data_IF_028122695462
#
_entry.id   IF_028122695462
#
_cell.length_a   1.000
_cell.length_b   1.000
_cell.length_c   1.000
_cell.angle_alpha   90.00
_cell.angle_beta   90.00
_cell.angle_gamma   90.00
#
_symmetry.space_group_name_H-M   'P 1'
#
loop_
_entity.id
_entity.type
_entity.pdbx_description
1 polymer ?
#
# COMPACT_ATOMS: atom_id res chain seq x y z
N UNK A 1 -19.61 30.35 72.30
CA UNK A 1 -19.50 31.36 72.48
C UNK A 1 -18.96 31.14 71.25
N UNK A 2 -19.78 31.92 69.80
CA UNK A 2 -19.48 32.60 68.61
C UNK A 2 -18.61 33.68 68.50
N UNK A 3 -18.25 34.33 67.34
CA UNK A 3 -18.85 34.99 66.17
C UNK A 3 -17.67 34.85 65.06
N UNK A 4 -18.19 35.25 63.91
CA UNK A 4 -19.55 35.54 62.76
C UNK A 4 -19.03 35.23 61.28
N UNK A 5 -20.27 35.02 60.76
CA UNK A 5 -20.26 35.10 59.39
C UNK A 5 -19.91 36.79 58.65
N UNK A 6 -19.33 36.69 57.18
CA UNK A 6 -19.82 37.57 56.06
C UNK A 6 -20.22 36.99 54.97
N UNK A 7 -21.11 38.04 54.59
CA UNK A 7 -22.05 37.65 53.78
C UNK A 7 -21.32 37.89 51.71
N UNK A 8 -22.34 37.01 51.40
CA UNK A 8 -22.63 37.23 50.21
C UNK A 8 -23.42 38.11 49.81
N UNK A 9 -23.75 38.84 48.44
CA UNK A 9 -24.77 38.86 47.89
C UNK A 9 -24.61 38.73 46.17
N UNK A 10 -25.71 38.25 45.52
CA UNK A 10 -25.69 38.04 44.10
C UNK A 10 -26.03 39.20 43.12
N UNK A 11 -26.10 39.44 41.98
CA UNK A 11 -26.63 40.02 41.01
C UNK A 11 -26.40 39.55 39.39
N UNK A 12 -27.41 38.88 38.75
CA UNK A 12 -27.61 38.97 37.16
C UNK A 12 -27.93 40.62 36.76
N UNK A 13 -28.37 40.75 35.45
CA UNK A 13 -27.31 40.49 34.34
C UNK A 13 -27.90 41.77 33.38
N UNK A 14 -26.83 41.76 32.30
CA UNK A 14 -27.43 42.44 31.05
C UNK A 14 -26.39 42.02 29.72
N UNK A 15 -27.22 41.27 28.88
CA UNK A 15 -27.80 42.20 27.52
C UNK A 15 -26.39 42.87 26.77
N UNK A 16 -26.19 42.18 25.72
CA UNK A 16 -27.11 42.18 24.39
C UNK A 16 -26.89 43.90 23.85
N UNK A 17 -26.06 43.65 22.80
CA UNK A 17 -27.17 44.59 21.66
C UNK A 17 -25.47 45.77 20.81
N UNK A 18 -25.93 45.19 19.46
CA UNK A 18 -25.27 45.98 18.63
C UNK A 18 -23.28 46.51 17.98
N UNK A 19 -23.04 46.28 16.88
CA UNK A 19 -23.71 45.92 15.44
C UNK A 19 -22.19 46.15 14.57
N UNK A 20 -22.99 45.44 13.35
CA UNK A 20 -22.53 45.82 12.06
C UNK A 20 -22.22 47.02 11.75
N UNK A 21 -21.40 47.13 10.24
CA UNK A 21 -20.85 48.04 9.37
C UNK A 21 -19.50 49.02 8.96
N UNK A 22 -18.75 48.24 7.89
CA UNK A 22 -18.73 48.27 6.66
C UNK A 22 -18.14 47.71 5.61
N UNK A 23 -19.37 47.23 4.68
CA UNK A 23 -19.07 47.13 3.29
C UNK A 23 -19.29 48.51 2.43
N UNK A 24 -18.71 48.62 1.38
CA UNK A 24 -19.06 49.45 0.11
C UNK A 24 -18.15 50.65 -0.26
N UNK A 25 -17.74 50.55 -1.38
CA UNK A 25 -17.72 51.66 -2.54
C UNK A 25 -17.03 50.83 -3.56
N UNK A 26 -17.54 50.42 -4.46
CA UNK A 26 -17.83 50.88 -5.94
C UNK A 26 -16.53 51.57 -6.76
N UNK A 27 -16.02 50.21 -7.35
CA UNK A 27 -16.58 50.92 -8.86
C UNK A 27 -15.12 51.51 -9.90
N UNK A 28 -14.64 52.17 -11.02
CA UNK A 28 -15.68 51.04 -12.48
C UNK A 28 -14.21 51.32 -13.46
N UNK A 29 -14.16 50.39 -14.16
CA UNK A 29 -13.66 50.82 -16.05
C UNK A 29 -13.02 50.31 -16.57
N UNK A 30 -13.28 50.48 -18.01
CA UNK A 30 -13.22 48.95 -18.65
C UNK A 30 -12.16 49.46 -19.71
N UNK A 31 -11.72 48.14 -20.46
CA UNK A 31 -11.22 47.83 -22.25
C UNK A 31 -9.96 46.70 -21.79
N UNK A 32 -10.44 45.66 -22.89
CA UNK A 32 -9.97 44.72 -23.32
C UNK A 32 -8.52 44.86 -24.34
N UNK A 33 -8.15 43.47 -24.28
CA UNK A 33 -7.23 43.09 -25.25
C UNK A 33 -7.28 41.60 -25.23
N UNK A 34 -7.06 41.17 -27.05
CA UNK A 34 -7.58 39.88 -27.23
C UNK A 34 -6.30 38.66 -26.91
N UNK A 35 -7.25 37.64 -27.11
CA UNK A 35 -6.09 36.20 -27.70
C UNK A 35 -4.70 36.29 -27.49
N UNK A 36 -4.38 35.25 -26.56
CA UNK A 36 -3.50 34.11 -27.21
C UNK A 36 -3.73 33.11 -25.92
N UNK A 37 -4.21 32.18 -27.11
CA UNK A 37 -4.19 30.32 -27.25
C UNK A 37 -2.72 29.36 -25.97
N UNK A 38 -3.68 29.03 -24.85
CA UNK A 38 -3.18 28.08 -24.01
C UNK A 38 -3.31 26.65 -24.21
N UNK A 39 -2.16 25.87 -24.44
CA UNK A 39 -2.72 24.53 -25.07
C UNK A 39 -3.77 23.44 -24.18
N UNK A 40 -4.49 22.87 -24.63
CA UNK A 40 -4.95 21.31 -24.38
C UNK A 40 -4.72 20.80 -22.92
N UNK A 41 -4.78 20.98 -22.15
CA UNK A 41 -4.35 20.20 -21.10
C UNK A 41 -5.37 18.60 -20.92
N UNK A 42 -4.63 17.93 -21.80
CA UNK A 42 -4.62 16.32 -21.82
C UNK A 42 -4.38 15.52 -21.09
N UNK A 43 -5.23 15.13 -20.47
CA UNK A 43 -5.34 13.80 -19.85
C UNK A 43 -4.14 12.97 -18.23
N UNK A 44 -4.03 13.34 -17.30
CA UNK A 44 -2.90 13.11 -16.40
C UNK A 44 -3.94 11.59 -15.76
N UNK A 45 -4.43 11.02 -16.60
CA UNK A 45 -4.83 9.64 -15.90
C UNK A 45 -3.95 8.45 -16.32
N UNK A 46 -2.94 8.59 -17.60
CA UNK A 46 -2.66 7.29 -18.25
C UNK A 46 -1.03 6.69 -16.92
N UNK A 47 -0.98 8.23 -15.88
CA UNK A 47 0.44 7.95 -15.55
C UNK A 47 0.31 6.86 -13.70
N UNK A 48 -1.23 6.84 -13.72
CA UNK A 48 -1.41 6.10 -12.14
C UNK A 48 -1.29 4.77 -11.93
N UNK A 49 -2.07 4.33 -13.12
CA UNK A 49 -2.43 3.05 -13.81
C UNK A 49 -1.10 2.55 -13.37
N UNK A 50 0.34 2.69 -13.64
CA UNK A 50 1.51 2.49 -13.76
C UNK A 50 2.23 1.82 -12.32
N UNK A 51 1.21 2.79 -11.23
CA UNK A 51 2.10 2.55 -9.83
C UNK A 51 1.24 1.00 -9.26
N UNK A 52 -0.22 0.83 -8.88
CA UNK A 52 -0.55 -0.23 -9.06
C UNK A 52 0.01 -1.51 -9.90
N UNK A 53 -0.28 -1.13 -11.17
CA UNK A 53 0.12 -2.01 -12.21
C UNK A 53 1.73 -2.73 -11.88
N UNK A 54 2.72 -1.90 -11.51
CA UNK A 54 3.99 -2.25 -11.19
C UNK A 54 4.45 -2.72 -9.48
N UNK A 55 3.46 -2.71 -8.59
CA UNK A 55 3.07 -2.96 -7.40
C UNK A 55 2.34 -5.00 -7.23
N UNK A 56 1.63 -4.58 -8.87
CA UNK A 56 0.26 -5.76 -8.24
C UNK A 56 0.03 -6.15 -9.69
N UNK A 57 1.33 -6.38 -10.81
CA UNK A 57 0.12 -6.78 -11.89
C UNK A 57 0.32 -8.10 -12.00
N UNK A 58 -0.60 -9.04 -12.00
CA UNK A 58 -0.74 -10.35 -12.37
C UNK A 58 -0.89 -10.29 -13.92
N UNK A 59 -0.06 -11.76 -14.75
CA UNK A 59 -0.61 -11.66 -15.91
C UNK A 59 -1.72 -12.48 -15.61
N UNK A 60 -2.35 -12.16 -16.74
CA UNK A 60 -3.80 -13.18 -16.67
C UNK A 60 -3.27 -14.46 -17.19
N UNK A 61 -3.15 -15.66 -15.94
CA UNK A 61 -3.76 -17.32 -16.24
C UNK A 61 -4.92 -17.44 -16.03
N UNK A 62 -5.73 -16.89 -16.63
CA UNK A 62 -7.00 -17.74 -17.01
C UNK A 62 -6.87 -19.23 -17.07
N UNK A 63 -7.17 -20.04 -15.81
CA UNK A 63 -7.38 -21.49 -15.84
C UNK A 63 -8.13 -21.71 -16.87
N UNK A 64 -8.48 -22.07 -17.88
CA UNK A 64 -9.76 -22.54 -18.66
C UNK A 64 -10.07 -23.89 -17.70
N UNK A 65 -11.42 -23.09 -17.42
CA UNK A 65 -11.95 -24.34 -16.66
C UNK A 65 -12.65 -25.38 -17.78
N UNK A 66 -12.59 -26.39 -18.24
CA UNK A 66 -13.00 -27.44 -19.44
C UNK A 66 -14.39 -27.67 -19.18
N UNK A 67 -15.37 -26.93 -19.83
CA UNK A 67 -16.43 -27.31 -19.81
C UNK A 67 -17.08 -28.17 -21.00
N UNK A 68 -17.19 -29.75 -20.13
CA UNK A 68 -17.87 -30.85 -21.09
C UNK A 68 -19.00 -30.15 -21.03
N UNK A 69 -19.37 -30.04 -22.87
CA UNK A 69 -20.72 -30.26 -23.04
C UNK A 69 -20.37 -31.17 -23.58
N UNK A 70 -21.27 -32.05 -23.40
CA UNK A 70 -22.40 -33.44 -24.09
C UNK A 70 -23.01 -33.07 -24.67
N UNK A 71 -22.76 -32.93 -25.78
CA UNK A 71 -23.85 -33.76 -27.09
C UNK A 71 -24.61 -34.60 -27.47
N UNK A 72 -25.80 -35.28 -27.42
CA UNK A 72 -26.27 -36.12 -27.68
C UNK A 72 -26.15 -36.60 -29.35
N UNK A 73 -25.94 -38.50 -28.89
CA UNK A 73 -25.76 -39.67 -30.25
C UNK A 73 -26.83 -38.74 -30.89
N UNK A 74 -26.72 -39.96 -32.61
CA UNK A 74 -27.49 -40.27 -33.06
C UNK A 74 -26.58 -40.85 -34.35
N UNK A 75 -27.09 -42.04 -34.13
CA UNK A 75 -26.50 -43.33 -35.28
C UNK A 75 -27.07 -42.91 -36.77
N UNK A 76 -26.57 -43.70 -37.73
CA UNK A 76 -26.22 -45.02 -38.40
C UNK A 76 -25.63 -45.18 -39.40
N UNK A 77 -25.09 -45.76 -40.21
CA UNK A 77 -23.77 -46.10 -41.03
C UNK A 77 -23.87 -46.06 -42.78
N UNK A 78 -22.96 -46.06 -43.59
CA UNK A 78 -22.42 -45.93 -44.41
C UNK A 78 -20.68 -46.74 -44.91
N UNK A 79 -20.93 -47.55 -45.21
CA UNK A 79 -19.70 -48.77 -45.52
C UNK A 79 -18.17 -48.01 -46.42
N UNK A 80 -17.44 -47.83 -46.11
CA UNK A 80 -15.84 -48.05 -47.12
C UNK A 80 -14.57 -47.84 -46.59
N UNK A 81 -14.20 -49.11 -47.13
CA UNK A 81 -13.06 -49.83 -46.23
C UNK A 81 -11.50 -48.32 -46.83
N UNK A 82 -10.75 -48.57 -45.97
CA UNK A 82 -9.26 -48.29 -46.42
C UNK A 82 -8.47 -47.91 -44.96
N UNK A 83 -7.53 -49.15 -45.09
CA UNK A 83 -6.61 -48.95 -43.72
C UNK A 83 -5.68 -47.81 -43.06
N UNK A 84 -5.45 -47.48 -42.63
CA UNK A 84 -4.31 -46.54 -42.34
C UNK A 84 -3.10 -46.92 -41.64
N UNK A 85 -1.48 -46.79 -41.39
CA UNK A 85 -0.65 -47.34 -41.02
C UNK A 85 -0.58 -47.09 -39.74
N UNK A 86 0.55 -48.08 -39.49
CA UNK A 86 1.04 -48.42 -37.88
C UNK A 86 1.88 -46.88 -37.92
N UNK A 87 1.89 -46.20 -36.73
CA UNK A 87 2.48 -44.93 -36.59
C UNK A 87 3.27 -45.33 -35.14
N UNK A 88 4.89 -45.77 -34.83
CA UNK A 88 5.62 -46.14 -33.93
C UNK A 88 5.46 -44.58 -33.41
N UNK A 89 4.94 -45.07 -31.94
CA UNK A 89 5.25 -43.58 -31.25
C UNK A 89 6.77 -43.83 -30.40
N UNK A 90 7.18 -42.77 -31.22
CA UNK A 90 8.70 -42.50 -30.31
C UNK A 90 8.47 -41.81 -29.12
N UNK A 91 8.66 -42.43 -27.91
CA UNK A 91 8.54 -41.43 -26.58
C UNK A 91 9.83 -39.96 -26.83
N UNK A 92 9.53 -38.88 -26.71
CA UNK A 92 10.25 -37.68 -27.57
C UNK A 92 10.22 -37.34 -25.89
N UNK A 93 12.07 -37.72 -25.24
CA UNK A 93 12.35 -37.21 -24.12
C UNK A 93 12.40 -35.87 -23.90
N UNK A 94 11.19 -35.15 -23.54
CA UNK A 94 11.45 -33.73 -23.34
C UNK A 94 12.31 -33.43 -21.95
N UNK A 95 13.55 -32.88 -22.25
CA UNK A 95 14.39 -32.44 -21.18
C UNK A 95 13.71 -31.18 -20.82
N UNK A 96 13.85 -31.28 -19.63
CA UNK A 96 13.37 -30.34 -18.75
C UNK A 96 14.48 -29.70 -18.36
N UNK A 97 14.83 -28.78 -19.18
CA UNK A 97 15.56 -27.64 -18.72
C UNK A 97 15.12 -26.22 -18.68
N UNK A 98 14.61 -26.34 -16.89
CA UNK A 98 14.00 -25.49 -16.33
C UNK A 98 15.61 -24.36 -16.54
N UNK A 99 14.96 -23.52 -17.38
CA UNK A 99 15.56 -22.08 -17.45
C UNK A 99 15.23 -21.20 -16.24
N UNK A 100 16.05 -21.10 -15.60
CA UNK A 100 16.84 -20.17 -14.31
C UNK A 100 16.07 -19.31 -14.86
N UNK A 101 15.19 -18.43 -14.51
CA UNK A 101 14.39 -17.21 -14.34
C UNK A 101 15.54 -16.14 -13.62
N UNK A 102 16.36 -15.88 -14.79
CA UNK A 102 17.97 -14.72 -14.29
C UNK A 102 16.72 -13.23 -14.13
N UNK A 103 15.56 -13.10 -14.24
CA UNK A 103 15.36 -11.77 -14.09
C UNK A 103 15.50 -11.95 -12.41
N UNK A 104 15.73 -9.93 -12.10
CA UNK A 104 15.53 -9.83 -10.84
C UNK A 104 15.01 -10.00 -9.81
N UNK A 105 14.67 -10.38 -8.78
CA UNK A 105 13.30 -10.88 -8.53
C UNK A 105 13.32 -9.58 -7.39
N UNK A 106 11.89 -9.12 -7.63
CA UNK A 106 11.75 -7.77 -7.00
C UNK A 106 10.80 -8.04 -5.30
N UNK A 107 11.90 -6.98 -4.74
CA UNK A 107 11.35 -7.01 -3.45
C UNK A 107 10.76 -6.17 -3.00
N UNK A 108 10.34 -6.59 -1.66
CA UNK A 108 9.47 -4.78 -1.13
C UNK A 108 9.88 -4.84 0.09
N UNK A 109 10.54 -3.69 0.66
CA UNK A 109 11.00 -2.83 1.87
C UNK A 109 9.75 -2.53 2.82
N UNK A 110 9.87 -3.24 3.76
CA UNK A 110 8.16 -2.81 4.47
C UNK A 110 8.67 -2.84 6.22
N UNK A 111 7.44 -2.12 6.66
CA UNK A 111 7.25 -2.31 8.37
C UNK A 111 5.86 -3.57 8.29
N UNK A 112 6.18 -4.30 8.66
CA UNK A 112 5.83 -5.57 9.84
C UNK A 112 4.79 -4.79 10.64
N UNK A 113 3.09 -5.09 10.57
CA UNK A 113 2.24 -4.21 11.91
C UNK A 113 2.71 -5.04 13.12
N UNK A 114 2.53 -5.06 14.33
CA UNK A 114 1.93 -5.27 15.58
C UNK A 114 0.89 -6.36 15.47
N UNK A 115 0.78 -7.58 16.15
CA UNK A 115 0.02 -8.39 16.16
C UNK A 115 -1.12 -7.57 16.61
N UNK A 116 -1.97 -6.98 17.39
CA UNK A 116 -3.27 -6.26 17.58
C UNK A 116 -3.34 -5.64 16.51
N UNK A 117 -2.46 -4.62 15.82
CA UNK A 117 -2.98 -3.65 14.62
C UNK A 117 -2.92 -5.20 13.65
N UNK A 118 -2.13 -5.71 13.14
CA UNK A 118 -2.41 -6.81 11.98
C UNK A 118 -3.73 -7.58 12.39
N UNK A 119 -3.87 -8.19 13.58
CA UNK A 119 -5.26 -9.14 14.11
C UNK A 119 -6.42 -7.92 13.68
N UNK A 120 -6.81 -6.84 13.92
CA UNK A 120 -7.15 -5.53 13.47
C UNK A 120 -7.62 -5.22 12.09
N UNK A 121 -6.52 -5.28 11.39
CA UNK A 121 -6.69 -5.21 9.83
C UNK A 121 -6.97 -6.63 9.22
N UNK A 122 -6.39 -8.02 9.47
CA UNK A 122 -6.93 -8.59 8.78
C UNK A 122 -8.45 -9.22 8.82
N UNK A 123 -9.32 -8.59 10.20
CA UNK A 123 -10.78 -8.82 10.27
C UNK A 123 -11.00 -7.50 9.61
N UNK A 124 -10.53 -6.34 9.18
CA UNK A 124 -11.12 -5.40 7.96
C UNK A 124 -11.22 -6.70 6.43
N UNK A 125 -9.83 -7.08 6.26
CA UNK A 125 -9.74 -7.51 5.13
C UNK A 125 -11.18 -9.15 4.81
N UNK A 126 -11.10 -9.64 5.92
CA UNK A 126 -11.64 -10.56 6.11
C UNK A 126 -13.32 -10.33 5.56
N UNK A 127 -13.56 -9.26 6.53
CA UNK A 127 -14.88 -8.76 6.26
C UNK A 127 -15.17 -8.18 4.73
N UNK A 128 -14.63 -7.49 4.30
CA UNK A 128 -14.38 -7.06 3.02
C UNK A 128 -14.49 -8.44 1.83
N UNK A 129 -13.90 -9.40 2.52
CA UNK A 129 -14.24 -10.77 1.51
C UNK A 129 -15.74 -11.42 1.74
N UNK A 130 -15.69 -11.36 2.81
CA UNK A 130 -17.50 -12.06 3.61
C UNK A 130 -18.02 -11.04 2.78
N UNK A 131 -18.40 -10.04 2.44
CA UNK A 131 -19.25 -8.89 2.39
C UNK A 131 -19.40 -8.72 0.45
N UNK A 132 -18.07 -8.48 0.29
CA UNK A 132 -17.99 -8.33 -1.37
C UNK A 132 -17.42 -8.90 -2.31
N UNK A 133 -16.77 -10.38 -1.70
CA UNK A 133 -16.08 -11.36 -2.06
C UNK A 133 -14.61 -10.78 -2.42
N UNK A 134 -13.77 -9.68 -2.23
CA UNK A 134 -13.09 -9.15 -2.17
C UNK A 134 -11.43 -9.84 -1.28
N UNK A 135 -11.00 -11.08 -1.91
CA UNK A 135 -10.07 -11.90 -1.56
C UNK A 135 -7.98 -11.86 -2.24
N UNK A 136 -7.92 -10.74 -3.10
CA UNK A 136 -6.57 -10.70 -3.79
C UNK A 136 -5.69 -9.70 -2.78
N UNK A 137 -6.29 -9.03 -1.75
CA UNK A 137 -5.27 -8.77 -0.92
C UNK A 137 -4.71 -9.85 -0.08
N UNK A 138 -5.15 -11.08 -0.19
CA UNK A 138 -4.60 -12.10 1.18
C UNK A 138 -3.25 -12.95 0.24
N UNK A 139 -3.07 -12.16 -0.85
CA UNK A 139 -1.78 -12.42 -1.74
C UNK A 139 -1.10 -11.89 -1.18
N UNK A 140 -0.72 -10.82 -0.30
CA UNK A 140 0.51 -9.64 0.57
C UNK A 140 0.29 -10.57 1.74
N UNK A 141 1.53 -11.16 2.60
CA UNK A 141 1.35 -11.40 3.75
C UNK A 141 1.11 -10.34 5.02
N UNK A 142 0.68 -10.75 6.61
CA UNK A 142 0.57 -9.35 7.76
C UNK A 142 0.75 -8.15 6.84
N UNK A 143 -0.54 -7.45 6.97
CA UNK A 143 -0.58 -5.89 6.87
C UNK A 143 0.83 -5.14 7.09
N UNK A 144 0.65 -4.60 6.57
CA UNK A 144 2.29 -3.66 6.55
C UNK A 144 2.70 -2.54 5.59
N UNK A 145 3.71 -1.71 6.04
CA UNK A 145 3.56 -0.24 5.01
C UNK A 145 5.17 -0.34 4.05
N UNK A 146 4.57 -0.51 2.66
CA UNK A 146 5.62 -0.24 2.17
C UNK A 146 6.40 1.40 2.04
N UNK A 147 7.94 0.91 2.04
CA UNK A 147 9.00 2.05 1.83
C UNK A 147 9.30 1.81 0.35
N UNK A 148 9.78 0.91 -0.36
CA UNK A 148 10.60 1.00 -1.15
C UNK A 148 10.31 -0.54 -2.03
N UNK A 149 9.77 -0.67 -3.36
CA UNK A 149 9.87 -1.73 -4.42
C UNK A 149 11.17 -1.87 -4.85
N UNK A 150 12.55 -3.11 -4.80
CA UNK A 150 13.28 -3.05 -5.32
C UNK A 150 14.12 -4.00 -6.15
N UNK A 151 14.55 -3.88 -7.25
CA UNK A 151 14.55 -4.91 -7.92
C UNK A 151 16.47 -4.90 -7.61
N UNK A 152 17.39 -6.42 -7.28
CA UNK A 152 18.24 -6.15 -6.36
C UNK A 152 19.02 -7.20 -6.78
N UNK A 153 20.14 -7.26 -7.36
CA UNK A 153 21.17 -7.97 -7.98
C UNK A 153 21.66 -9.04 -6.81
N UNK A 154 21.77 -7.85 -5.46
CA UNK A 154 22.82 -8.60 -4.06
C UNK A 154 22.09 -8.48 -2.96
N UNK A 155 21.20 -10.10 -2.60
CA UNK A 155 20.37 -10.08 -1.64
C UNK A 155 20.91 -9.76 -0.39
N UNK A 156 22.37 -10.25 -0.36
CA UNK A 156 23.17 -10.15 0.68
C UNK A 156 23.20 -8.96 1.28
N UNK A 157 23.91 -8.51 0.05
CA UNK A 157 24.59 -6.65 0.55
C UNK A 157 23.01 -5.92 1.26
N UNK A 158 22.06 -6.09 0.72
CA UNK A 158 20.50 -5.23 0.68
C UNK A 158 20.64 -5.82 2.14
N UNK A 159 20.26 -7.20 3.01
CA UNK A 159 19.95 -7.32 3.96
C UNK A 159 21.22 -6.59 4.65
N UNK A 160 22.24 -6.94 4.72
CA UNK A 160 23.40 -5.85 5.85
C UNK A 160 23.13 -4.33 5.57
N UNK A 161 23.23 -3.66 4.69
CA UNK A 161 22.56 -3.06 4.80
C UNK A 161 21.18 -2.11 5.90
N UNK A 162 19.97 -2.88 5.32
CA UNK A 162 19.00 -3.03 5.58
C UNK A 162 18.79 -3.30 7.51
N UNK A 163 19.83 -4.35 7.87
CA UNK A 163 20.08 -4.39 9.41
C UNK A 163 20.78 -3.00 10.06
N UNK A 164 21.63 -2.50 9.46
CA UNK A 164 22.89 -1.26 9.62
C UNK A 164 21.16 -0.35 9.95
N UNK A 165 20.66 -0.09 9.06
CA UNK A 165 19.69 0.81 9.32
C UNK A 165 18.91 0.61 10.37
N UNK A 166 18.07 -0.89 10.46
CA UNK A 166 17.44 -1.14 11.86
C UNK A 166 18.25 -1.16 12.79
N UNK A 167 19.57 -1.34 12.90
CA UNK A 167 20.30 -1.00 14.31
C UNK A 167 21.04 0.43 14.61
N UNK A 168 20.14 1.08 13.68
CA UNK A 168 20.83 2.79 14.05
C UNK A 168 19.01 3.48 14.25
N UNK A 169 17.99 2.98 14.05
CA UNK A 169 16.91 3.36 14.54
C UNK A 169 16.15 3.26 15.75
N UNK A 170 15.82 4.07 15.60
CA UNK A 170 14.78 3.86 17.54
C UNK A 170 13.67 3.42 16.93
N UNK A 171 12.80 2.64 17.64
CA UNK A 171 11.22 2.22 17.47
C UNK A 171 10.65 3.39 17.50
N UNK A 172 9.30 3.54 17.02
CA UNK A 172 8.58 5.19 17.18
C UNK A 172 7.25 4.77 16.68
N UNK A 173 6.42 5.41 16.64
CA UNK A 173 4.99 5.52 16.48
C UNK A 173 4.75 6.45 15.19
N UNK A 174 3.99 5.82 14.59
CA UNK A 174 3.11 6.28 13.55
C UNK A 174 1.54 6.25 13.75
N UNK A 175 0.88 6.62 13.04
CA UNK A 175 -0.31 7.35 13.37
C UNK A 175 -0.75 7.27 11.75
N UNK A 176 -2.68 6.63 11.93
CA UNK A 176 -3.22 6.20 10.63
C UNK A 176 -4.59 7.55 10.96
N UNK A 177 -5.47 7.44 9.60
CA UNK A 177 -6.83 8.37 9.59
C UNK A 177 -7.26 8.25 8.46
N UNK A 178 -8.69 7.77 8.42
CA UNK A 178 -9.66 7.56 7.53
C UNK A 178 -9.74 6.91 6.76
N UNK A 179 -9.36 6.93 5.14
CA UNK A 179 -9.82 5.70 4.04
C UNK A 179 -8.87 6.88 2.77
N UNK A 180 -8.18 6.03 1.83
CA UNK A 180 -7.90 6.78 0.93
C UNK A 180 -8.41 5.14 -0.45
N UNK A 181 -7.97 5.95 -1.70
CA UNK A 181 -8.43 5.21 -2.85
C UNK A 181 -6.90 5.63 -4.27
N UNK A 182 -6.47 4.45 -4.35
CA UNK A 182 -5.64 4.85 -5.63
C UNK A 182 -6.37 4.48 -6.46
N UNK A 183 -6.98 5.40 -7.50
CA UNK A 183 -7.85 5.68 -8.92
C UNK A 183 -7.38 4.52 -9.70
N UNK A 184 -8.12 3.97 -10.21
CA UNK A 184 -7.57 2.73 -11.51
C UNK A 184 -9.08 2.04 -12.14
N UNK A 185 -8.89 0.75 -13.05
CA UNK A 185 -9.78 -0.05 -13.38
C UNK A 185 -10.05 -0.93 -12.30
N UNK A 186 -8.85 -1.23 -11.53
CA UNK A 186 -9.12 -1.90 -10.09
C UNK A 186 -8.55 -1.12 -8.81
N UNK A 187 -9.61 -0.18 -8.27
CA UNK A 187 -9.02 0.69 -7.11
C UNK A 187 -8.46 0.07 -5.68
N UNK A 188 -7.38 0.73 -5.42
CA UNK A 188 -7.03 0.20 -4.36
C UNK A 188 -7.55 0.87 -3.45
N UNK A 189 -7.99 0.02 -2.23
CA UNK A 189 -8.89 0.77 -1.35
C UNK A 189 -7.78 0.49 -0.28
N UNK A 190 -7.21 1.41 0.96
CA UNK A 190 -5.98 1.43 1.52
C UNK A 190 -6.64 2.52 3.05
N UNK A 191 -5.50 2.18 4.20
CA UNK A 191 -5.93 3.18 5.04
C UNK A 191 -4.51 3.95 5.20
N UNK A 192 -4.38 5.24 5.06
CA UNK A 192 -3.09 5.73 5.08
C UNK A 192 -2.57 6.44 5.87
N UNK A 193 -1.43 6.10 5.99
CA UNK A 193 -0.06 6.54 7.09
C UNK A 193 -0.50 8.11 7.51
N UNK A 194 0.14 8.79 8.66
CA UNK A 194 0.57 9.95 8.16
C UNK A 194 1.88 10.13 7.91
N UNK A 195 2.35 11.11 7.42
CA UNK A 195 3.61 11.46 7.22
C UNK A 195 4.31 12.05 8.77
N UNK A 196 5.14 11.76 9.23
CA UNK A 196 5.92 12.30 10.63
C UNK A 196 7.17 12.45 10.16
N UNK A 197 7.89 13.14 10.82
CA UNK A 197 9.63 13.35 10.97
C UNK A 197 10.25 12.46 10.91
N UNK A 198 9.46 11.33 11.79
CA UNK A 198 10.61 10.02 11.72
C UNK A 198 10.35 9.06 11.01
N UNK A 199 9.31 8.68 10.31
CA UNK A 199 8.63 8.11 9.34
C UNK A 199 9.56 8.38 8.43
N UNK A 200 9.35 10.25 7.64
CA UNK A 200 10.21 10.48 6.70
C UNK A 200 11.85 9.79 6.65
N UNK A 201 12.03 10.29 7.99
CA UNK A 201 13.68 10.00 8.20
C UNK A 201 14.23 8.72 8.01
N UNK A 202 13.38 7.81 8.63
CA UNK A 202 13.55 6.41 8.01
C UNK A 202 13.15 5.82 6.30
N UNK A 203 11.99 6.37 5.75
CA UNK A 203 11.92 6.27 4.40
C UNK A 203 13.25 7.39 3.48
N UNK A 204 13.93 8.22 3.76
CA UNK A 204 14.98 8.71 3.49
C UNK A 204 16.38 7.88 3.55
N UNK A 205 16.49 7.31 4.68
CA UNK A 205 17.90 6.38 5.26
C UNK A 205 17.50 5.08 4.11
N UNK A 206 16.52 4.56 4.18
CA UNK A 206 16.22 3.19 3.35
C UNK A 206 16.46 3.46 2.37
N UNK A 207 16.23 4.89 1.32
CA UNK A 207 16.25 5.09 -0.27
C UNK A 207 17.96 5.42 0.05
N UNK A 208 17.97 6.45 0.44
CA UNK A 208 19.67 6.01 0.63
C UNK A 208 20.67 5.33 0.62
N UNK A 209 20.73 4.62 1.46
CA UNK A 209 21.21 3.63 1.79
C UNK A 209 21.04 2.32 0.96
N UNK A 210 20.07 2.03 0.43
CA UNK A 210 19.87 0.78 -0.79
C UNK A 210 19.90 1.28 -2.23
N UNK A 211 20.25 2.77 -2.62
CA UNK A 211 20.39 3.30 -4.18
C UNK A 211 21.10 3.03 -5.08
N UNK A 212 22.52 2.14 -3.96
CA UNK A 212 23.50 1.44 -4.80
C UNK A 212 23.69 0.28 -5.63
N UNK A 213 22.68 -0.53 -4.56
CA UNK A 213 22.05 -1.57 -4.72
C UNK A 213 21.04 -1.94 -6.20
N UNK A 214 19.68 -1.40 -6.02
CA UNK A 214 18.99 -1.18 -6.69
C UNK A 214 19.06 -0.94 -8.26
N UNK A 215 18.51 -1.71 -9.15
CA UNK A 215 18.35 -2.19 -10.12
C UNK A 215 17.32 -0.83 -10.79
N UNK A 216 16.52 -0.85 -10.58
CA UNK A 216 14.98 -0.16 -10.73
C UNK A 216 14.32 0.09 -9.20
N UNK A 217 13.92 1.59 -9.16
CA UNK A 217 12.76 1.60 -8.11
C UNK A 217 11.43 2.32 -8.55
N UNK A 218 10.77 2.28 -8.34
CA UNK A 218 9.14 2.94 -8.69
C UNK A 218 9.24 4.04 -8.52
N UNK A 219 8.79 5.16 -9.10
CA UNK A 219 8.82 7.04 -8.85
C UNK A 219 8.54 6.91 -7.56
N UNK A 220 6.94 6.32 -7.24
CA UNK A 220 6.12 6.54 -5.90
C UNK A 220 6.81 6.02 -4.87
N UNK A 221 7.86 5.47 -5.23
CA UNK A 221 8.85 4.87 -3.61
C UNK A 221 9.64 5.81 -3.25
N UNK A 222 9.74 7.21 -4.40
CA UNK A 222 10.63 8.22 -4.19
C UNK A 222 9.97 9.54 -2.90
N UNK A 223 10.92 10.00 -2.74
CA UNK A 223 10.56 10.42 -1.43
C UNK A 223 9.59 12.04 -1.56
N UNK A 224 9.30 12.20 -2.94
CA UNK A 224 8.60 13.45 -3.31
C UNK A 224 7.17 12.90 -3.34
N UNK A 225 6.90 11.50 -3.92
CA UNK A 225 6.28 10.68 -4.16
C UNK A 225 5.30 9.68 -3.56
N UNK A 226 6.00 9.47 -2.40
CA UNK A 226 5.60 8.48 -1.31
C UNK A 226 4.35 8.79 -0.26
N UNK A 227 3.62 8.30 -0.87
CA UNK A 227 2.34 7.68 0.37
C UNK A 227 2.24 6.51 0.89
N UNK A 228 2.97 6.65 2.68
CA UNK A 228 2.30 5.42 2.98
C UNK A 228 1.41 5.14 3.43
N UNK A 229 1.11 4.02 3.49
CA UNK A 229 -0.56 3.41 3.13
C UNK A 229 -0.44 1.84 3.44
N UNK A 230 -1.47 1.26 4.17
CA UNK A 230 -1.62 -0.07 4.46
C UNK A 230 -3.04 -0.49 3.62
N UNK A 231 -2.45 -1.51 2.37
CA UNK A 231 -3.80 -2.14 1.70
C UNK A 231 -5.11 -2.61 2.39
N UNK A 232 -5.91 -2.77 2.15
CA UNK A 232 -7.35 -3.30 2.26
C UNK A 232 -7.76 -3.94 1.34
N UNK A 233 -8.49 -3.47 0.13
CA UNK A 233 -7.83 -4.20 -0.91
C UNK A 233 -7.47 -3.86 -2.42
N UNK A 234 -6.88 -4.73 -3.28
CA UNK A 234 -6.20 -4.56 -4.47
C UNK A 234 -6.57 -5.72 -5.42
N UNK A 235 -6.38 -5.45 -6.97
CA UNK A 235 -6.41 -6.45 -8.02
C UNK A 235 -7.89 -6.46 -8.50
N UNK A 236 -8.78 -7.25 -7.39
CA UNK A 236 -9.88 -7.39 -7.41
C UNK A 236 -11.21 -6.65 -7.46
N UNK A 237 -11.24 -5.15 -7.10
CA UNK A 237 -11.62 -4.28 -6.87
C UNK A 237 -12.43 -3.89 -8.11
N UNK A 238 -13.22 -3.41 -8.54
CA UNK A 238 -14.02 -2.45 -9.84
C UNK A 238 -14.62 -1.02 -9.37
N UNK A 239 -14.63 0.04 -10.00
CA UNK A 239 -14.92 1.27 -10.06
C UNK A 239 -16.64 0.89 -9.22
N UNK A 240 -17.53 0.13 -9.77
CA UNK A 240 -18.73 -0.05 -9.00
C UNK A 240 -18.61 -0.53 -7.51
N UNK A 241 -17.84 -1.29 -7.26
CA UNK A 241 -18.02 -2.08 -5.72
C UNK A 241 -17.67 -0.48 -4.49
N UNK A 242 -16.97 0.56 -5.05
CA UNK A 242 -16.33 1.29 -4.58
C UNK A 242 -17.43 2.19 -3.32
N UNK A 243 -18.44 2.46 -4.13
CA UNK A 243 -19.38 3.12 -3.59
C UNK A 243 -19.92 2.10 -2.37
N UNK A 244 -20.32 0.87 -2.50
CA UNK A 244 -20.84 0.22 -1.20
C UNK A 244 -19.78 -0.25 -0.65
N UNK A 245 -18.26 -0.24 -0.80
CA UNK A 245 -17.14 -0.89 0.04
C UNK A 245 -16.87 0.34 1.08
N UNK A 246 -16.81 1.89 0.67
CA UNK A 246 -16.74 3.06 1.32
C UNK A 246 -18.07 3.65 1.99
N UNK A 247 -18.89 2.99 2.00
CA UNK A 247 -19.81 2.77 2.62
C UNK A 247 -20.23 2.07 3.88
N UNK A 248 -19.83 0.70 3.79
CA UNK A 248 -19.39 -0.05 4.43
C UNK A 248 -18.40 0.21 5.64
N UNK A 249 -16.91 0.73 4.94
CA UNK A 249 -16.16 1.05 5.74
C UNK A 249 -15.97 2.26 6.68
N UNK A 250 -16.92 3.04 6.42
CA UNK A 250 -17.52 4.53 7.09
C UNK A 250 -17.63 4.13 8.47
N UNK A 251 -18.31 2.99 8.88
CA UNK A 251 -18.79 2.57 10.07
C UNK A 251 -17.70 2.20 10.85
N UNK A 252 -16.58 2.52 10.54
CA UNK A 252 -14.82 2.19 11.38
C UNK A 252 -14.17 3.25 11.50
N UNK A 253 -13.35 3.18 12.43
CA UNK A 253 -12.68 4.40 12.60
C UNK A 253 -11.40 4.08 12.34
N UNK A 254 -10.77 4.31 11.62
CA UNK A 254 -9.19 3.99 11.23
C UNK A 254 -8.34 4.87 11.68
N UNK A 255 -8.11 5.63 12.48
CA UNK A 255 -7.14 5.94 14.00
C UNK A 255 -6.37 5.31 14.56
N UNK A 256 -5.51 4.55 13.97
CA UNK A 256 -4.38 3.53 14.76
C UNK A 256 -3.34 4.28 15.15
N UNK A 257 -3.17 3.49 16.05
CA UNK A 257 -1.18 3.46 16.51
C UNK A 257 -0.38 3.00 16.62
N UNK A 258 0.12 2.66 15.63
CA UNK A 258 1.19 2.09 15.00
C UNK A 258 2.57 2.15 15.70
N UNK A 259 3.43 0.70 15.86
CA UNK A 259 4.34 0.82 16.87
C UNK A 259 5.26 0.27 15.27
N UNK A 260 6.35 0.93 14.91
CA UNK A 260 7.05 1.24 13.99
C UNK A 260 8.41 0.54 14.79
N UNK A 261 8.40 -0.33 14.52
CA UNK A 261 9.60 -1.61 15.55
C UNK A 261 10.72 -2.20 14.50
N UNK A 262 10.33 -2.53 13.31
CA UNK A 262 11.25 -3.27 12.35
C UNK A 262 11.33 -3.22 10.79
N UNK A 263 11.78 -3.33 10.44
CA UNK A 263 12.00 -3.69 9.03
C UNK A 263 11.99 -5.14 8.80
N UNK A 264 11.09 -5.39 7.19
CA UNK A 264 11.09 -6.08 6.55
C UNK A 264 11.51 -6.82 5.22
N UNK A 265 11.91 -7.65 4.74
CA UNK A 265 11.79 -7.76 3.34
C UNK A 265 10.87 -8.96 2.85
N UNK A 266 10.11 -8.67 2.08
CA UNK A 266 8.73 -9.64 1.81
C UNK A 266 9.86 -9.67 -0.05
N UNK A 267 9.49 -10.54 -0.53
CA UNK A 267 10.02 -11.41 -1.63
C UNK A 267 9.13 -11.76 -2.39
N UNK A 268 8.85 -11.56 -3.73
CA UNK A 268 7.57 -11.91 -4.35
C UNK A 268 8.03 -13.32 -4.84
N UNK A 269 7.17 -14.35 -4.74
CA UNK A 269 7.30 -15.61 -5.06
C UNK A 269 6.39 -16.12 -5.85
N UNK A 270 6.08 -16.55 -6.94
CA UNK A 270 5.20 -16.89 -7.75
C UNK A 270 4.08 -15.91 -7.70
N UNK A 271 2.63 -15.47 -7.31
CA UNK A 271 1.94 -15.09 -6.96
C UNK A 271 1.27 -14.57 -5.97
N UNK A 272 2.42 -14.60 -4.96
CA UNK A 272 2.55 -13.64 -3.02
C UNK A 272 3.94 -13.09 -3.24
N UNK A 273 3.68 -12.55 -1.51
CA UNK A 273 4.96 -12.24 -0.86
C UNK A 273 5.09 -12.94 0.26
N UNK A 274 6.48 -12.99 0.11
CA UNK A 274 6.81 -13.94 1.30
C UNK A 274 7.25 -13.49 2.27
N UNK A 275 7.74 -13.46 3.30
CA UNK A 275 8.66 -12.71 4.33
C UNK A 275 10.04 -13.44 4.02
N UNK A 276 10.97 -12.61 3.79
CA UNK A 276 12.12 -13.58 4.00
C UNK A 276 13.24 -12.49 4.91
N UNK A 277 12.85 -12.08 5.60
CA UNK A 277 14.22 -11.61 6.90
C UNK A 277 13.22 -10.09 7.41
N UNK A 278 13.47 -9.98 8.77
CA UNK A 278 12.74 -9.27 9.88
C UNK A 278 14.65 -8.51 10.57
N UNK A 279 13.72 -7.16 10.89
CA UNK A 279 15.51 -6.94 11.14
C UNK A 279 14.30 -5.99 12.42
N UNK A 280 14.82 -6.16 13.80
CA UNK A 280 14.26 -5.10 15.03
C UNK A 280 15.10 -3.70 14.97
N UNK A 281 14.42 -2.64 15.38
CA UNK A 281 14.89 -1.74 15.53
C UNK A 281 15.90 -1.57 17.07
N UNK A 282 16.70 -1.23 17.03
CA UNK A 282 17.61 -1.42 17.66
C UNK A 282 18.43 0.13 18.47
N UNK A 283 18.00 1.24 17.81
CA UNK A 283 18.77 2.59 17.95
C UNK A 283 18.86 2.87 19.94
N UNK A 284 17.84 2.73 20.55
CA UNK A 284 18.02 3.15 21.72
C UNK A 284 19.00 1.96 22.77
N UNK A 285 19.51 0.93 21.90
CA UNK A 285 20.63 0.58 22.77
C UNK A 285 21.79 0.80 22.40
N UNK A 286 22.43 2.17 21.25
CA UNK A 286 23.41 3.20 20.94
C UNK A 286 23.36 3.71 21.98
N UNK A 287 22.49 4.34 23.17
CA UNK A 287 22.82 5.31 23.95
C UNK A 287 23.31 4.83 25.08
N UNK A 288 23.53 3.84 25.40
CA UNK A 288 23.70 3.43 26.59
C UNK A 288 25.07 2.98 27.08
N UNK A 289 25.77 3.69 26.22
CA UNK A 289 27.07 3.66 26.51
C UNK A 289 27.46 5.58 27.41
N UNK A 290 27.10 5.57 28.62
CA UNK A 290 27.74 6.77 29.55
C UNK A 290 29.15 6.27 29.23
N UNK A 291 30.06 7.69 28.97
CA UNK A 291 31.33 7.64 28.97
C UNK A 291 31.95 7.24 30.28
N UNK A 292 32.72 6.16 30.31
CA UNK A 292 33.36 6.22 31.36
C UNK A 292 34.74 6.40 31.88
N UNK A 293 34.44 7.44 31.20
CA UNK A 293 36.40 8.57 31.54
C UNK A 293 35.35 10.18 31.68
N UNK A 294 34.91 10.80 32.98
CA UNK A 294 35.26 11.70 33.50
C UNK A 294 36.38 12.49 33.55
N UNK A 295 36.13 13.54 33.03
CA UNK A 295 37.11 14.59 32.70
C UNK A 295 37.41 15.02 34.02
N UNK A 296 38.72 14.42 34.21
CA UNK A 296 39.83 15.05 35.20
C UNK A 296 40.03 16.54 34.86
#
# INVERSE_FOLDING_TARGET
>A
MSPPSTHRPQGRPAAEVAGRVLADKAGESTRGLMAKSGPHVTAGSVQFTTFVSAIYHRPASRVARTSFFLTPSDARPTTGHRKPPVLRIIPRISNQLSVFSTAPSMLAITSLLNVQNADRINRLIQSLETEFGLDDVQATPDPHITYQLAGVRKRSALRQVLHEVARRTKPFVAHTTGLGIFPGPNPVIYIPVLRSDALNQLHYRIHQATAPLCLRTDKFSGPDCWLPHISLALHDTTPELLGPVMQYLNHQTFDLKLAITNLAILREEEEQFVPEKIFGFEGHKLEVAPSLFGDE
#
